data_IF_080302931740
#
_entry.id   IF_080302931740
#
_cell.length_a   1.000
_cell.length_b   1.000
_cell.length_c   1.000
_cell.angle_alpha   90.00
_cell.angle_beta   90.00
_cell.angle_gamma   90.00
#
_symmetry.space_group_name_H-M   'P 1'
#
loop_
_entity.id
_entity.type
_entity.pdbx_description
1 polymer ?
#
# COMPACT_ATOMS: atom_id res chain seq x y z
N UNK A 1 -1.62 -12.61 6.04
CA UNK A 1 -0.68 -12.21 5.17
C UNK A 1 0.75 -12.89 5.31
N UNK A 2 1.39 -12.40 6.84
CA UNK A 2 2.60 -13.52 6.68
C UNK A 2 2.79 -14.99 6.98
N UNK A 3 1.62 -15.06 7.67
CA UNK A 3 1.41 -16.74 7.97
C UNK A 3 1.69 -17.68 6.53
N UNK A 4 0.95 -17.15 5.56
CA UNK A 4 0.71 -17.69 4.29
C UNK A 4 2.11 -17.37 4.05
N UNK A 5 3.23 -16.55 3.44
CA UNK A 5 4.51 -15.96 2.86
C UNK A 5 5.18 -17.24 3.68
N UNK A 6 5.56 -17.24 5.45
CA UNK A 6 6.07 -18.32 6.10
C UNK A 6 5.82 -19.81 5.90
N UNK A 7 4.54 -20.11 5.63
CA UNK A 7 4.68 -21.69 4.84
C UNK A 7 5.04 -21.72 3.39
N UNK A 8 4.68 -20.77 2.87
CA UNK A 8 5.98 -20.81 1.95
C UNK A 8 7.06 -21.21 1.67
N UNK A 9 7.66 -20.07 2.29
CA UNK A 9 9.19 -19.46 2.91
C UNK A 9 9.75 -21.00 3.24
N UNK A 10 9.24 -21.64 3.96
CA UNK A 10 9.83 -23.17 4.99
C UNK A 10 9.91 -24.05 3.96
N UNK A 11 8.57 -24.07 2.97
CA UNK A 11 8.31 -25.28 1.98
C UNK A 11 9.69 -25.28 0.55
N UNK A 12 10.14 -23.89 0.48
CA UNK A 12 11.19 -23.40 -1.08
C UNK A 12 12.29 -23.58 0.26
N UNK A 13 12.31 -23.93 1.49
CA UNK A 13 13.55 -23.66 2.31
C UNK A 13 14.97 -22.41 1.94
N UNK A 14 13.73 -20.84 2.42
CA UNK A 14 14.22 -19.45 1.94
C UNK A 14 15.45 -19.03 2.61
N UNK A 15 16.46 -18.73 1.99
CA UNK A 15 17.55 -18.22 3.16
C UNK A 15 16.81 -16.82 3.79
N UNK A 16 17.34 -16.96 4.95
CA UNK A 16 16.71 -16.41 5.84
C UNK A 16 17.16 -14.88 5.54
N UNK A 17 18.19 -14.02 5.12
CA UNK A 17 18.46 -13.01 4.27
C UNK A 17 17.66 -12.45 3.62
N UNK A 18 16.90 -13.70 2.50
CA UNK A 18 15.90 -13.25 1.54
C UNK A 18 14.84 -13.41 2.46
N UNK A 19 14.43 -13.99 3.39
CA UNK A 19 12.95 -13.88 4.04
C UNK A 19 13.15 -12.62 4.99
N UNK A 20 13.69 -12.10 5.26
CA UNK A 20 13.64 -10.99 6.22
C UNK A 20 13.77 -9.46 5.08
N UNK A 21 14.28 -9.74 4.33
CA UNK A 21 14.35 -8.54 2.80
C UNK A 21 12.58 -9.08 2.49
N UNK A 22 12.09 -10.20 1.95
CA UNK A 22 10.96 -10.21 1.71
C UNK A 22 10.18 -9.94 2.06
N UNK A 23 9.84 -10.36 3.62
CA UNK A 23 8.93 -9.63 4.63
C UNK A 23 9.02 -7.99 4.72
N UNK A 24 9.80 -7.25 4.65
CA UNK A 24 9.72 -6.10 5.04
C UNK A 24 10.27 -5.03 3.60
N UNK A 25 8.29 -3.93 3.52
CA UNK A 25 8.30 -3.14 3.02
C UNK A 25 10.11 -2.56 2.57
N UNK A 26 10.39 -2.02 1.40
CA UNK A 26 11.65 -1.10 0.82
C UNK A 26 11.30 0.20 1.42
N UNK A 27 10.02 0.97 1.07
CA UNK A 27 9.56 2.27 1.65
C UNK A 27 8.07 2.10 1.84
N UNK A 28 8.21 3.05 2.96
CA UNK A 28 6.97 3.97 3.61
C UNK A 28 7.04 4.98 3.93
N UNK A 29 5.77 5.89 3.15
CA UNK A 29 5.52 7.26 3.53
C UNK A 29 4.64 7.46 3.81
N UNK A 30 4.25 8.13 4.77
CA UNK A 30 3.10 8.85 5.54
C UNK A 30 2.92 10.22 5.66
N UNK A 31 1.88 10.94 4.79
CA UNK A 31 1.89 12.45 4.50
C UNK A 31 0.28 12.82 4.91
N UNK A 32 0.76 14.30 4.90
CA UNK A 32 -0.47 14.80 5.41
C UNK A 32 -1.37 15.44 4.54
N UNK A 33 -2.45 15.27 3.98
CA UNK A 33 -2.78 16.34 2.79
C UNK A 33 -3.93 16.91 3.40
N UNK A 34 -3.27 18.06 3.32
CA UNK A 34 -4.51 19.49 3.80
C UNK A 34 -5.43 19.35 2.68
N UNK A 35 -6.99 19.21 2.91
CA UNK A 35 -7.73 19.99 1.96
C UNK A 35 -8.77 21.04 2.23
N UNK A 36 -8.90 22.39 2.05
CA UNK A 36 -10.29 23.17 1.88
C UNK A 36 -11.46 22.63 1.51
N UNK A 37 -12.46 22.36 2.67
CA UNK A 37 -13.70 22.00 2.54
C UNK A 37 -14.76 22.87 1.72
N UNK A 38 -15.98 22.70 1.65
CA UNK A 38 -16.73 23.40 0.68
C UNK A 38 -17.73 24.62 1.10
N UNK A 39 -17.54 24.24 2.91
CA UNK A 39 -18.17 24.71 3.70
C UNK A 39 -17.20 26.07 4.01
N UNK A 40 -15.41 26.31 3.87
CA UNK A 40 -14.41 27.08 4.01
C UNK A 40 -13.42 26.45 5.02
N UNK A 41 -13.92 24.87 5.57
CA UNK A 41 -12.84 24.66 7.03
C UNK A 41 -11.62 23.92 6.06
N UNK A 42 -10.70 24.06 6.98
CA UNK A 42 -9.37 23.49 6.59
C UNK A 42 -9.37 21.94 7.21
N UNK A 43 -9.62 20.87 6.57
CA UNK A 43 -9.36 19.47 6.93
C UNK A 43 -8.22 18.37 6.64
N UNK A 44 -7.08 17.90 7.55
CA UNK A 44 -6.29 17.16 6.81
C UNK A 44 -6.42 16.30 7.48
N UNK A 45 -6.28 15.25 6.35
CA UNK A 45 -6.42 13.64 5.96
C UNK A 45 -4.89 12.63 5.71
N UNK A 46 -4.83 11.60 6.32
CA UNK A 46 -3.80 11.33 6.71
C UNK A 46 -3.56 10.03 4.80
N UNK A 47 -2.49 10.06 4.79
CA UNK A 47 -2.19 9.93 3.38
C UNK A 47 -0.90 8.55 3.43
N UNK A 48 -1.20 7.65 3.10
CA UNK A 48 0.08 6.29 3.33
C UNK A 48 0.18 6.48 1.72
N UNK A 49 1.69 5.80 1.35
CA UNK A 49 2.47 5.14 0.11
C UNK A 49 3.13 3.83 0.63
N UNK A 50 2.51 2.44 0.45
CA UNK A 50 4.18 1.41 0.90
C UNK A 50 4.05 1.05 -0.55
N UNK A 51 5.90 1.11 -0.51
CA UNK A 51 6.75 0.49 -2.13
C UNK A 51 7.32 -0.92 -1.13
N UNK A 52 6.31 -2.00 -1.37
CA UNK A 52 6.76 -3.33 -1.04
C UNK A 52 8.08 -4.05 -1.45
N UNK A 53 8.27 -3.94 -2.98
CA UNK A 53 9.23 -4.79 -3.35
C UNK A 53 9.09 -3.75 -4.95
N UNK A 54 10.56 -3.59 -5.69
CA UNK A 54 10.52 -3.37 -7.02
C UNK A 54 11.68 -3.65 -8.07
N UNK A 55 12.53 -5.17 -7.86
CA UNK A 55 13.16 -5.94 -8.31
C UNK A 55 12.85 -5.96 -10.03
N UNK A 56 11.79 -6.54 -9.62
CA UNK A 56 10.96 -7.06 -10.84
C UNK A 56 10.78 -5.99 -12.05
N UNK A 57 11.00 -5.00 -11.39
CA UNK A 57 10.51 -3.26 -12.03
C UNK A 57 9.71 -2.35 -11.43
N UNK A 58 9.16 -1.39 -12.10
CA UNK A 58 8.53 -0.33 -10.82
C UNK A 58 7.47 -0.56 -10.36
N UNK A 59 7.32 -0.17 -9.25
CA UNK A 59 6.30 -0.26 -8.44
C UNK A 59 4.78 -0.46 -8.72
N UNK A 60 4.23 -1.40 -8.61
CA UNK A 60 2.26 -1.01 -9.45
C UNK A 60 1.57 -1.70 -8.21
N UNK A 61 0.17 -0.22 -7.91
CA UNK A 61 -0.68 -1.19 -7.13
C UNK A 61 -1.60 0.39 -7.07
N UNK A 62 -2.88 0.28 -6.97
CA UNK A 62 -4.18 0.98 -6.82
C UNK A 62 -4.08 1.82 -5.03
N UNK A 63 -4.63 3.14 -4.97
CA UNK A 63 -4.80 3.97 -3.82
C UNK A 63 -6.59 3.42 -3.31
N UNK A 64 -6.44 3.58 -2.05
CA UNK A 64 -7.71 3.12 -1.13
C UNK A 64 -8.52 4.36 -0.74
N UNK A 65 -9.46 4.72 -0.81
CA UNK A 65 -10.15 5.73 0.24
C UNK A 65 -10.97 5.23 0.95
N UNK A 66 -10.60 5.15 1.99
CA UNK A 66 -11.99 4.49 3.50
C UNK A 66 -11.38 5.09 4.93
N UNK A 67 -12.26 5.45 5.89
CA UNK A 67 -12.00 5.73 7.19
C UNK A 67 -11.61 5.58 8.01
N UNK A 68 -11.23 3.54 7.88
CA UNK A 68 -10.59 2.90 8.93
C UNK A 68 -9.21 2.31 8.05
N UNK A 69 -8.89 2.73 6.61
CA UNK A 69 -7.73 2.17 6.46
C UNK A 69 -6.43 2.71 7.24
N UNK A 70 -5.78 1.22 7.81
CA UNK A 70 -4.66 1.28 8.72
C UNK A 70 -2.83 1.23 7.41
N UNK A 71 -1.88 1.60 8.07
CA UNK A 71 -0.50 1.36 7.46
C UNK A 71 -0.36 -0.16 7.14
N UNK A 72 -0.88 -1.22 8.30
CA UNK A 72 -1.04 -2.36 8.32
C UNK A 72 -1.70 -3.24 6.97
N UNK A 73 -2.83 -2.61 7.20
CA UNK A 73 -3.44 -2.92 6.01
C UNK A 73 -2.67 -2.49 4.60
N UNK A 74 -2.33 -1.54 4.27
CA UNK A 74 -1.54 -0.58 3.20
C UNK A 74 -0.35 -1.55 2.90
N UNK A 75 0.54 -1.98 3.99
CA UNK A 75 1.86 -3.23 3.64
C UNK A 75 1.31 -4.46 3.76
N UNK A 76 0.58 -4.71 4.12
CA UNK A 76 -0.36 -6.43 3.40
C UNK A 76 -0.46 -6.26 2.17
N UNK A 77 -1.30 -5.00 1.53
CA UNK A 77 -1.91 -5.26 0.39
C UNK A 77 -1.17 -4.83 -0.79
N UNK A 78 0.29 -4.29 -0.50
CA UNK A 78 1.47 -3.86 -1.26
C UNK A 78 1.98 -5.22 -1.20
N UNK A 79 2.77 -6.08 -0.76
CA UNK A 79 3.07 -7.86 -0.02
C UNK A 79 2.27 -8.26 -1.24
N UNK A 80 0.70 -8.56 -1.42
CA UNK A 80 0.32 -8.81 -2.15
C UNK A 80 0.44 -8.52 -3.79
N UNK A 81 0.69 -7.20 -3.94
CA UNK A 81 1.14 -6.74 -5.14
C UNK A 81 2.21 -7.39 -6.05
N UNK A 82 3.36 -7.19 -4.81
CA UNK A 82 4.60 -7.88 -5.16
C UNK A 82 4.59 -9.51 -5.93
N UNK A 83 3.62 -10.21 -5.10
CA UNK A 83 3.52 -11.78 -5.36
C UNK A 83 2.57 -11.66 -6.44
N UNK A 84 1.47 -10.99 -6.78
CA UNK A 84 0.47 -11.43 -7.98
C UNK A 84 1.22 -10.61 -8.98
N UNK A 85 2.28 -9.57 -9.12
CA UNK A 85 2.94 -9.62 -10.29
C UNK A 85 4.13 -10.56 -10.99
N UNK A 86 5.02 -10.92 -9.95
CA UNK A 86 5.24 -11.91 -9.83
C UNK A 86 4.34 -13.15 -10.79
N UNK A 87 3.83 -13.74 -9.83
CA UNK A 87 2.97 -15.33 -10.29
C UNK A 87 2.76 -14.30 -12.15
N UNK A 88 2.09 -13.26 -12.24
CA UNK A 88 1.26 -13.21 -13.47
C UNK A 88 2.64 -12.89 -14.57
N UNK A 89 4.08 -12.94 -14.16
CA UNK A 89 5.35 -12.49 -14.72
C UNK A 89 5.15 -11.24 -15.64
N UNK A 90 4.53 -10.40 -14.59
CA UNK A 90 4.31 -9.24 -15.57
C UNK A 90 5.72 -8.19 -14.60
N UNK A 91 5.99 -7.20 -15.37
CA UNK A 91 7.50 -6.01 -15.05
C UNK A 91 7.54 -5.49 -13.82
N UNK A 92 6.73 -5.89 -13.16
CA UNK A 92 5.94 -4.75 -11.91
C UNK A 92 6.46 -5.15 -10.33
N UNK A 93 7.20 -4.47 -9.51
CA UNK A 93 7.15 -4.74 -8.36
C UNK A 93 5.63 -4.41 -7.45
N UNK A 94 5.57 -4.24 -6.33
CA UNK A 94 4.22 -4.19 -5.45
C UNK A 94 4.37 -2.68 -4.63
N UNK A 95 3.54 -2.34 -4.70
CA UNK A 95 3.06 -1.14 -3.78
C UNK A 95 1.44 -1.13 -3.84
N UNK A 96 1.11 -0.44 -2.58
CA UNK A 96 -0.04 0.35 -2.31
C UNK A 96 -0.44 1.79 -1.72
N UNK A 97 -1.01 2.46 -1.66
CA UNK A 97 -1.47 3.77 -1.03
C UNK A 97 -2.79 3.70 -0.50
N UNK A 98 -2.80 4.48 0.20
CA UNK A 98 -4.74 5.02 0.72
C UNK A 98 -4.77 6.24 1.11
N UNK A 99 -5.49 7.08 1.29
CA UNK A 99 -6.10 7.97 2.13
C UNK A 99 -7.29 7.70 3.00
N UNK A 100 -7.25 8.43 4.36
CA UNK A 100 -8.18 7.86 5.21
C UNK A 100 -9.30 9.45 5.44
N UNK A 101 -10.15 8.51 4.36
CA UNK A 101 -11.10 9.46 4.31
C UNK A 101 -12.46 8.86 4.63
N UNK A 102 -13.55 9.61 4.04
CA UNK A 102 -14.86 8.77 3.45
C UNK A 102 -15.09 9.41 2.70
N UNK A 103 -15.31 9.22 1.36
CA UNK A 103 -15.73 9.60 -0.92
C UNK A 103 -17.24 10.01 -0.56
N UNK A 104 -17.85 9.02 0.53
CA UNK A 104 -19.48 9.28 0.61
C UNK A 104 -19.68 10.77 1.23
N UNK A 105 -18.41 11.34 2.32
CA UNK A 105 -18.96 12.64 2.85
C UNK A 105 -18.72 14.00 2.04
N UNK A 106 -18.00 13.31 0.60
CA UNK A 106 -17.20 14.31 0.18
C UNK A 106 -17.62 14.89 -0.97
N UNK A 107 -18.02 16.06 -1.43
CA UNK A 107 -18.62 16.22 -2.69
C UNK A 107 -17.88 16.21 -3.67
N UNK A 108 -17.77 16.24 -4.96
CA UNK A 108 -16.89 16.06 -5.65
C UNK A 108 -15.93 16.97 -6.45
N UNK A 109 -16.13 17.97 -5.64
CA UNK A 109 -14.89 19.25 -5.51
C UNK A 109 -13.90 18.83 -4.47
N UNK A 110 -14.11 18.37 -3.48
CA UNK A 110 -13.75 17.73 -2.03
C UNK A 110 -12.75 16.57 -2.40
N UNK A 111 -13.37 16.00 -3.14
CA UNK A 111 -12.60 14.65 -3.97
C UNK A 111 -11.82 15.07 -4.52
N UNK A 112 -11.94 15.63 -5.45
CA UNK A 112 -10.98 15.87 -6.31
C UNK A 112 -9.79 16.90 -6.13
N UNK A 113 -9.46 17.86 -5.12
CA UNK A 113 -8.58 18.56 -4.09
C UNK A 113 -7.68 17.45 -3.45
#
# INVERSE_FOLDING_TARGET
MMHRFDVAAELIGLDEGLYNYLKTPIKQVIVSVPVVMDDGHLEVFEGYRVIHNDIIGPSKGGIRYAPDVTIDEVRALAAWMTWKCAVANIPFGGAKGAVKCNPQKMSKGELER
#
